data_IF_981283383140
#
_entry.id   IF_981283383140
#
_cell.length_a   1.000
_cell.length_b   1.000
_cell.length_c   1.000
_cell.angle_alpha   90.00
_cell.angle_beta   90.00
_cell.angle_gamma   90.00
#
_symmetry.space_group_name_H-M   'P 1'
#
loop_
_entity.id
_entity.type
_entity.pdbx_description
1 polymer ?
#
# COMPACT_ATOMS: atom_id res chain seq x y z
N UNK A 1 -11.93 -49.22 -43.03
CA UNK A 1 -12.09 -48.21 -41.57
C UNK A 1 -11.59 -47.05 -41.69
N UNK A 2 -12.18 -46.24 -42.14
CA UNK A 2 -11.16 -44.95 -42.69
C UNK A 2 -11.33 -43.81 -41.35
N UNK A 3 -10.07 -43.65 -40.95
CA UNK A 3 -9.77 -42.64 -40.15
C UNK A 3 -10.05 -41.09 -40.50
N UNK A 4 -11.19 -40.56 -40.52
CA UNK A 4 -11.62 -38.66 -40.46
C UNK A 4 -10.76 -38.68 -39.47
N UNK A 5 -9.23 -37.70 -39.68
CA UNK A 5 -8.73 -36.93 -39.22
C UNK A 5 -9.46 -35.67 -39.45
N UNK A 6 -10.20 -35.38 -37.86
CA UNK A 6 -10.71 -33.73 -37.92
C UNK A 6 -9.86 -32.70 -38.48
N UNK A 7 -9.72 -31.79 -39.49
CA UNK A 7 -8.84 -30.78 -39.75
C UNK A 7 -9.71 -29.58 -38.43
N UNK A 8 -8.67 -29.56 -37.40
CA UNK A 8 -8.97 -28.56 -36.60
C UNK A 8 -9.15 -27.18 -37.92
N UNK A 9 -10.03 -26.23 -37.89
CA UNK A 9 -9.52 -24.83 -38.27
C UNK A 9 -9.02 -24.09 -38.50
N UNK A 10 -8.17 -23.24 -39.24
CA UNK A 10 -7.21 -22.36 -39.81
C UNK A 10 -7.28 -21.35 -38.26
N UNK A 11 -8.53 -21.01 -37.82
CA UNK A 11 -9.03 -19.59 -37.08
C UNK A 11 -8.85 -20.06 -35.74
N UNK A 12 -8.52 -21.41 -35.56
CA UNK A 12 -8.28 -21.73 -34.22
C UNK A 12 -6.69 -22.27 -34.16
N UNK A 13 -5.80 -22.30 -34.94
CA UNK A 13 -4.33 -22.19 -34.81
C UNK A 13 -4.20 -20.50 -34.85
N UNK A 14 -4.59 -19.86 -35.46
CA UNK A 14 -4.17 -18.44 -35.20
C UNK A 14 -4.13 -17.64 -33.90
N UNK A 15 -5.52 -18.08 -33.20
CA UNK A 15 -5.63 -17.45 -32.08
C UNK A 15 -4.70 -18.30 -31.28
N UNK A 16 -4.02 -19.27 -31.06
CA UNK A 16 -3.33 -20.27 -29.85
C UNK A 16 -1.70 -19.56 -30.13
N UNK A 17 -1.53 -18.48 -31.07
CA UNK A 17 0.16 -17.87 -30.91
C UNK A 17 0.18 -16.91 -31.02
N UNK A 18 -1.01 -15.75 -30.90
CA UNK A 18 -1.39 -14.75 -29.86
C UNK A 18 -0.64 -14.78 -28.70
N UNK A 19 0.80 -14.76 -28.86
CA UNK A 19 1.42 -14.30 -27.34
C UNK A 19 1.29 -12.78 -27.16
N UNK A 20 0.89 -12.46 -25.84
CA UNK A 20 0.01 -11.36 -25.30
C UNK A 20 1.67 -10.54 -25.24
N UNK A 21 1.85 -9.56 -26.05
CA UNK A 21 2.76 -8.62 -25.95
C UNK A 21 3.27 -7.89 -24.69
N UNK A 22 4.19 -8.68 -24.37
CA UNK A 22 4.55 -8.32 -22.68
C UNK A 22 5.07 -6.89 -22.70
N UNK A 23 4.40 -5.86 -22.53
CA UNK A 23 4.39 -4.20 -22.37
C UNK A 23 5.54 -3.78 -21.39
N UNK A 24 6.81 -3.85 -21.78
CA UNK A 24 7.77 -3.69 -21.02
C UNK A 24 7.58 -2.71 -20.23
N UNK A 25 7.84 -2.84 -18.38
CA UNK A 25 7.61 -1.85 -17.57
C UNK A 25 8.59 -1.38 -16.88
N UNK A 26 9.62 -0.03 -16.73
CA UNK A 26 10.38 0.07 -15.43
C UNK A 26 10.31 -0.46 -14.45
N UNK A 27 11.64 -1.32 -14.02
CA UNK A 27 11.05 -1.84 -12.40
C UNK A 27 11.16 -0.62 -11.96
N UNK A 28 10.65 -0.66 -10.29
CA UNK A 28 10.50 0.43 -9.17
C UNK A 28 11.49 -0.69 -8.26
N UNK A 29 12.70 0.85 -8.02
CA UNK A 29 13.15 0.23 -6.77
C UNK A 29 12.90 0.00 -5.52
N UNK A 30 11.55 0.47 -5.30
CA UNK A 30 10.83 -0.19 -4.22
C UNK A 30 9.96 -1.29 -4.47
N UNK A 31 10.42 -2.52 -5.47
CA UNK A 31 9.67 -3.52 -5.77
C UNK A 31 9.72 -4.45 -4.01
N UNK A 32 8.69 -4.90 -3.89
CA UNK A 32 8.81 -5.91 -2.52
C UNK A 32 7.84 -7.12 -2.93
N UNK A 33 8.17 -8.10 -2.61
CA UNK A 33 7.06 -9.47 -2.51
C UNK A 33 5.99 -9.45 -2.21
N UNK A 34 4.94 -10.58 -2.23
CA UNK A 34 3.96 -10.20 -2.35
C UNK A 34 3.45 -10.49 -0.88
N UNK A 35 2.89 -9.69 0.20
CA UNK A 35 2.34 -10.02 1.78
C UNK A 35 1.76 -11.46 1.82
N UNK A 36 1.67 -11.99 2.46
CA UNK A 36 1.26 -13.14 3.35
C UNK A 36 -0.31 -12.69 3.38
N UNK A 37 -1.15 -13.79 3.56
CA UNK A 37 -2.38 -13.55 3.98
C UNK A 37 -2.42 -13.39 5.19
N UNK A 38 -3.46 -12.21 5.09
CA UNK A 38 -3.74 -11.39 6.43
C UNK A 38 -2.95 -10.40 6.68
N UNK A 39 -1.54 -9.91 5.81
CA UNK A 39 -0.92 -8.89 6.12
C UNK A 39 -0.83 -8.10 5.19
N UNK A 40 0.14 -7.02 5.27
CA UNK A 40 -0.17 -5.58 4.54
C UNK A 40 1.75 -5.15 4.84
N UNK A 41 2.24 -5.42 3.71
CA UNK A 41 3.79 -4.69 3.72
C UNK A 41 3.96 -2.76 3.49
N UNK A 42 5.12 -2.73 4.45
CA UNK A 42 5.45 -1.60 4.22
C UNK A 42 6.83 -1.37 4.37
N UNK A 43 7.50 -0.20 3.31
CA UNK A 43 8.27 0.62 3.50
C UNK A 43 8.75 1.65 4.85
N UNK A 44 9.72 0.73 5.33
CA UNK A 44 10.13 1.70 6.73
C UNK A 44 11.23 2.66 6.67
N UNK A 45 11.74 3.79 7.07
CA UNK A 45 12.62 4.20 7.20
C UNK A 45 13.64 3.87 8.35
N UNK A 46 14.83 3.21 8.15
CA UNK A 46 15.84 3.27 9.11
C UNK A 46 17.06 3.98 9.07
N UNK A 47 17.22 4.25 8.18
CA UNK A 47 18.20 5.29 8.23
C UNK A 47 18.09 6.70 7.05
N UNK A 48 18.53 8.11 7.28
CA UNK A 48 18.39 9.23 7.00
C UNK A 48 19.40 10.32 6.53
N UNK A 49 19.96 10.51 5.66
CA UNK A 49 21.45 11.04 5.03
C UNK A 49 22.57 10.72 6.06
N UNK A 50 22.68 9.00 6.21
CA UNK A 50 23.67 8.42 6.83
C UNK A 50 23.42 8.20 8.26
N UNK A 51 22.49 8.80 8.81
CA UNK A 51 22.04 8.82 10.71
C UNK A 51 21.38 7.53 10.83
N UNK A 52 21.23 6.47 11.67
CA UNK A 52 20.05 5.88 11.92
C UNK A 52 18.91 6.77 12.36
N UNK A 53 17.51 6.26 12.02
CA UNK A 53 16.51 6.57 12.56
C UNK A 53 15.66 6.04 13.91
N UNK A 54 16.46 5.99 14.74
CA UNK A 54 15.92 4.99 15.96
C UNK A 54 14.96 5.25 16.56
N UNK A 55 14.54 6.62 16.77
CA UNK A 55 13.12 6.80 17.01
C UNK A 55 11.96 6.50 15.74
N UNK A 56 12.53 6.27 14.87
CA UNK A 56 11.12 5.74 13.68
C UNK A 56 10.87 4.71 14.03
N UNK A 57 12.12 3.83 14.28
CA UNK A 57 11.85 2.09 13.89
C UNK A 57 11.81 1.73 15.01
N UNK A 58 12.17 2.16 16.38
CA UNK A 58 11.67 2.01 17.89
C UNK A 58 9.88 1.78 17.79
N UNK A 59 9.53 3.20 17.19
CA UNK A 59 7.88 3.54 17.28
C UNK A 59 7.48 2.24 15.94
N UNK A 60 8.39 2.00 15.14
CA UNK A 60 7.26 1.37 14.31
C UNK A 60 7.28 -0.45 14.82
N UNK A 61 8.29 -0.75 15.44
CA UNK A 61 7.91 -2.04 15.74
C UNK A 61 7.40 -2.06 17.44
N UNK A 62 7.13 -0.76 17.84
CA UNK A 62 6.33 -0.89 19.22
C UNK A 62 4.49 -0.69 18.33
N UNK A 63 4.06 -0.32 17.35
CA UNK A 63 3.35 -0.84 16.71
C UNK A 63 2.44 -1.69 15.70
N UNK A 64 3.63 -3.24 16.54
CA UNK A 64 3.15 -4.36 16.03
C UNK A 64 4.01 -4.54 13.91
N UNK A 65 4.92 -3.54 14.01
CA UNK A 65 5.42 -4.17 12.89
C UNK A 65 6.78 -5.25 12.72
N UNK A 66 6.68 -5.95 12.07
CA UNK A 66 8.00 -6.63 11.98
C UNK A 66 8.99 -6.68 10.84
N UNK A 67 9.74 -6.66 10.58
CA UNK A 67 10.32 -6.73 9.54
C UNK A 67 10.79 -8.14 8.80
N UNK A 68 11.05 -8.05 7.16
CA UNK A 68 10.68 -8.69 6.59
C UNK A 68 11.89 -9.19 6.23
N UNK A 69 12.40 -10.61 6.13
CA UNK A 69 13.64 -10.89 5.82
C UNK A 69 13.97 -11.80 4.39
N UNK A 70 14.95 -11.80 3.79
CA UNK A 70 14.95 -12.55 2.51
C UNK A 70 14.82 -13.86 2.59
N UNK A 71 15.35 -14.58 3.75
CA UNK A 71 15.07 -15.85 3.88
C UNK A 71 13.33 -16.43 3.51
N UNK A 72 12.64 -15.73 3.71
CA UNK A 72 10.92 -15.89 3.63
C UNK A 72 10.68 -16.36 2.30
N UNK A 73 11.90 -15.34 1.43
CA UNK A 73 11.27 -15.59 0.29
C UNK A 73 12.10 -15.68 -0.84
N UNK A 74 13.06 -17.15 -1.15
CA UNK A 74 13.94 -17.70 -1.35
C UNK A 74 14.29 -17.74 -3.07
N UNK A 75 12.97 -17.37 -3.33
CA UNK A 75 12.73 -17.97 -5.12
C UNK A 75 13.07 -16.43 -5.72
N UNK A 76 13.27 -15.34 -5.22
CA UNK A 76 13.51 -14.13 -5.74
C UNK A 76 14.44 -13.33 -4.83
N UNK A 77 15.16 -12.47 -6.21
CA UNK A 77 16.80 -12.00 -5.42
C UNK A 77 15.99 -10.20 -5.43
N UNK A 78 15.76 -10.21 -4.04
CA UNK A 78 15.51 -8.72 -3.18
C UNK A 78 16.92 -8.06 -3.26
N UNK A 79 17.04 -6.85 -2.70
CA UNK A 79 17.89 -6.34 -2.02
C UNK A 79 17.95 -6.48 -0.68
N UNK A 80 19.24 -7.09 -0.30
CA UNK A 80 19.44 -7.75 0.83
C UNK A 80 20.45 -6.79 1.86
N UNK A 81 20.01 -6.34 3.09
CA UNK A 81 21.52 -5.71 3.64
C UNK A 81 22.32 -6.76 4.44
N UNK A 82 23.50 -6.45 3.80
CA UNK A 82 24.62 -7.57 4.18
C UNK A 82 25.10 -7.34 5.46
N UNK A 83 25.26 -6.06 5.79
CA UNK A 83 25.70 -5.93 7.34
C UNK A 83 25.08 -5.01 8.39
N UNK A 84 25.19 -5.12 9.55
CA UNK A 84 24.76 -4.14 10.53
C UNK A 84 24.07 -5.00 11.27
N UNK A 85 22.98 -3.74 12.19
CA UNK A 85 21.86 -4.56 12.82
C UNK A 85 20.67 -5.39 12.23
N UNK A 86 20.36 -4.99 10.84
CA UNK A 86 19.44 -5.18 9.95
C UNK A 86 20.07 -6.29 9.08
N UNK A 87 21.13 -6.87 9.51
CA UNK A 87 21.90 -7.93 8.60
C UNK A 87 20.52 -8.96 7.99
N UNK A 88 20.50 -9.65 6.93
CA UNK A 88 19.40 -10.73 6.44
C UNK A 88 17.74 -9.57 6.04
N UNK A 89 17.68 -8.73 6.59
CA UNK A 89 16.48 -7.77 6.04
C UNK A 89 16.22 -7.29 4.77
N UNK A 90 15.13 -7.59 3.73
CA UNK A 90 14.91 -6.86 2.79
C UNK A 90 14.72 -5.14 2.52
N UNK A 91 15.89 -4.72 2.33
CA UNK A 91 16.26 -3.13 1.99
C UNK A 91 17.21 -2.76 1.04
N UNK A 92 16.38 -0.99 0.49
CA UNK A 92 17.19 -0.65 -0.13
C UNK A 92 17.31 1.00 0.49
N UNK A 93 18.20 1.66 0.50
CA UNK A 93 18.57 3.12 0.55
C UNK A 93 18.23 3.29 1.47
N UNK A 94 18.43 2.50 3.03
CA UNK A 94 18.12 2.95 4.39
C UNK A 94 16.31 2.99 4.26
N UNK A 95 15.32 2.43 3.30
CA UNK A 95 14.29 1.80 3.59
C UNK A 95 14.35 0.54 4.12
N UNK A 96 13.36 -0.36 4.95
CA UNK A 96 13.58 -1.74 4.99
C UNK A 96 11.90 -2.13 4.96
N UNK A 97 11.78 -3.22 4.40
CA UNK A 97 10.53 -4.32 4.10
C UNK A 97 10.53 -4.42 5.32
N UNK A 98 9.15 -4.06 6.21
CA UNK A 98 8.06 -4.92 7.05
C UNK A 98 6.87 -5.33 7.13
N UNK A 99 6.66 -5.70 7.74
CA UNK A 99 4.79 -6.56 7.32
C UNK A 99 4.49 -5.99 8.81
N UNK A 100 2.25 -5.81 8.86
CA UNK A 100 1.55 -5.77 9.07
C UNK A 100 0.43 -6.75 9.45
N UNK A 101 0.29 -7.05 10.35
CA UNK A 101 -1.24 -7.94 10.34
C UNK A 101 -2.39 -6.98 9.89
N UNK A 102 -3.24 -7.32 9.07
CA UNK A 102 -4.50 -6.41 8.49
C UNK A 102 -5.28 -5.74 9.44
N UNK A 103 -5.86 -6.87 10.78
CA UNK A 103 -6.52 -6.58 11.86
C UNK A 103 -5.75 -5.59 12.68
N UNK A 104 -4.61 -5.56 12.71
CA UNK A 104 -4.09 -4.30 13.84
C UNK A 104 -4.19 -2.90 13.00
N UNK A 105 -4.12 -2.79 11.60
CA UNK A 105 -3.89 -2.13 10.58
C UNK A 105 -5.80 -1.28 11.11
N UNK A 106 -6.48 -2.22 10.83
CA UNK A 106 -7.97 -1.96 10.49
C UNK A 106 -8.73 -1.37 12.37
N UNK A 107 -7.76 -1.91 13.52
CA UNK A 107 -7.84 -1.51 14.65
C UNK A 107 -7.33 -0.18 15.02
N UNK A 108 -6.24 0.42 14.76
CA UNK A 108 -5.25 1.53 14.59
C UNK A 108 -6.35 2.28 13.79
N UNK A 109 -6.81 2.48 12.45
CA UNK A 109 -7.30 2.90 11.65
C UNK A 109 -9.04 3.66 12.91
N UNK A 110 -9.85 2.21 13.09
CA UNK A 110 -10.66 2.66 14.14
C UNK A 110 -10.87 3.39 15.13
N UNK A 111 -9.45 3.54 15.90
CA UNK A 111 -9.17 4.08 16.64
C UNK A 111 -8.97 5.95 16.57
N UNK A 112 -7.72 5.78 15.17
CA UNK A 112 -7.78 7.28 15.07
C UNK A 112 -8.71 7.99 14.28
N UNK A 113 -9.57 7.32 13.42
CA UNK A 113 -11.02 7.69 13.05
C UNK A 113 -11.51 8.18 14.31
N UNK A 114 -12.27 7.23 14.93
CA UNK A 114 -12.69 7.86 16.29
C UNK A 114 -12.10 8.93 17.17
N UNK A 115 -11.00 9.31 17.19
CA UNK A 115 -10.53 10.24 17.97
C UNK A 115 -10.96 11.46 16.84
N UNK A 116 -10.83 11.38 15.75
CA UNK A 116 -11.15 12.46 14.86
C UNK A 116 -12.58 13.10 14.98
N UNK A 117 -13.67 11.99 14.63
CA UNK A 117 -14.80 11.93 14.76
C UNK A 117 -15.29 12.93 16.50
N UNK A 118 -14.67 12.09 17.19
CA UNK A 118 -14.97 13.03 18.70
C UNK A 118 -14.42 14.56 18.86
N UNK A 119 -13.37 14.82 17.97
CA UNK A 119 -12.58 15.80 18.09
C UNK A 119 -13.71 17.38 16.82
N UNK A 120 -14.42 16.45 15.67
CA UNK A 120 -15.02 17.24 14.71
C UNK A 120 -16.42 17.52 15.97
N UNK A 121 -17.06 16.31 16.90
CA UNK A 121 -18.22 16.66 16.99
C UNK A 121 -17.70 17.58 18.47
N UNK A 122 -16.97 17.81 19.04
CA UNK A 122 -16.71 18.75 19.96
C UNK A 122 -16.44 20.52 19.59
N UNK A 123 -16.02 20.67 18.04
CA UNK A 123 -15.89 21.87 17.46
C UNK A 123 -17.16 22.28 17.23
N UNK A 124 -18.23 20.85 16.40
CA UNK A 124 -19.37 21.48 16.30
C UNK A 124 -20.44 21.75 17.84
N UNK A 125 -20.26 21.10 18.95
CA UNK A 125 -20.91 21.34 19.74
C UNK A 125 -20.26 22.62 20.40
N UNK A 126 -19.09 23.39 20.22
CA UNK A 126 -18.95 24.83 20.80
C UNK A 126 -19.30 25.68 19.86
N UNK A 127 -19.37 25.26 18.50
CA UNK A 127 -19.71 26.19 17.51
C UNK A 127 -21.48 26.33 17.53
N UNK A 128 -22.14 25.65 18.24
CA UNK A 128 -23.78 25.40 18.26
C UNK A 128 -23.48 26.31 19.70
N UNK A 129 -22.97 25.75 20.79
CA UNK A 129 -23.20 26.67 22.06
C UNK A 129 -22.61 28.53 21.79
N UNK A 130 -21.88 28.38 21.10
CA UNK A 130 -21.62 30.00 20.33
C UNK A 130 -22.77 30.78 19.42
N UNK A 131 -23.67 29.51 18.85
CA UNK A 131 -24.56 30.74 18.37
C UNK A 131 -25.52 31.04 18.42
N UNK A 132 -25.50 32.56 17.86
CA UNK A 132 -26.61 33.68 18.73
C UNK A 132 -27.80 33.56 17.66
N UNK A 133 -29.38 33.73 18.05
CA UNK A 133 -30.45 33.86 16.65
C UNK A 133 -30.26 34.66 16.16
N UNK A 134 -29.70 35.76 16.23
CA UNK A 134 -29.56 36.92 15.16
C UNK A 134 -28.02 36.63 14.47
N UNK A 135 -27.48 35.80 14.77
CA UNK A 135 -26.04 35.68 13.94
C UNK A 135 -25.94 33.97 13.81
N UNK A 136 -26.47 33.28 12.88
CA UNK A 136 -26.89 31.77 13.08
C UNK A 136 -25.43 31.18 12.40
N UNK A 137 -24.62 30.57 13.11
CA UNK A 137 -23.17 29.84 12.49
C UNK A 137 -23.91 28.83 11.56
N UNK A 138 -24.03 29.19 9.97
CA UNK A 138 -24.02 27.81 8.67
C UNK A 138 -22.55 27.41 8.88
N UNK A 139 -22.40 26.20 9.15
CA UNK A 139 -21.02 25.00 8.50
C UNK A 139 -21.78 24.47 7.07
N UNK A 140 -20.89 24.89 6.04
CA UNK A 140 -21.53 24.01 5.17
C UNK A 140 -20.25 23.36 4.43
N UNK A 141 -19.81 21.83 4.48
CA UNK A 141 -18.72 21.42 3.71
C UNK A 141 -19.00 21.02 2.12
N UNK A 142 -18.45 21.82 1.53
CA UNK A 142 -18.53 21.75 0.02
C UNK A 142 -17.18 20.93 -0.63
N UNK A 143 -17.55 19.57 -0.96
CA UNK A 143 -15.66 18.71 -1.31
C UNK A 143 -16.39 18.61 -2.56
N UNK A 144 -15.88 18.98 -3.95
CA UNK A 144 -16.13 18.56 -4.83
C UNK A 144 -14.95 18.36 -5.73
N UNK A 145 -14.70 17.09 -6.39
CA UNK A 145 -13.28 16.44 -6.27
C UNK A 145 -14.20 16.76 -8.33
N UNK A 146 -13.17 16.77 -9.31
CA UNK A 146 -13.60 16.97 -10.05
C UNK A 146 -12.44 16.17 -11.11
N UNK A 147 -12.86 14.73 -11.19
CA UNK A 147 -11.54 14.44 -11.91
C UNK A 147 -11.87 14.18 -13.58
N UNK A 148 -10.96 15.28 -14.15
CA UNK A 148 -10.78 15.56 -16.06
C UNK A 148 -11.13 14.69 -16.63
N UNK A 149 -12.53 14.76 -17.15
CA UNK A 149 -12.86 13.72 -17.98
C UNK A 149 -12.49 13.86 -19.65
N UNK A 150 -12.00 13.45 -20.07
CA UNK A 150 -11.74 14.00 -21.56
C UNK A 150 -12.97 13.42 -22.44
N UNK A 151 -13.43 14.51 -22.61
CA UNK A 151 -14.29 14.32 -23.38
C UNK A 151 -13.74 13.60 -25.37
N UNK A 152 -14.62 12.52 -24.90
CA UNK A 152 -14.19 11.69 -26.48
C UNK A 152 -14.83 12.34 -27.07
N UNK A 153 -14.86 13.05 -28.32
CA UNK A 153 -14.84 13.52 -29.89
C UNK A 153 -15.17 12.42 -30.23
#
# INVERSE_FOLDING_TARGET
MQNDKIKTSRASQTRAKTAKKTVWTPPSSLDAPPAPDGYHHRWIRSESMGFDDTKNMAGKLRSGYELVRADEYPDQDYPVLGEGKYKGVIGVGGLLLARISNELVKSRDAYFNKITQDKDDAVDNDLLKDQHPSMPINSERQTRVTFGGTKKS
#
